data_IF_983175338389
#
_entry.id   IF_983175338389
#
_cell.length_a   1.000
_cell.length_b   1.000
_cell.length_c   1.000
_cell.angle_alpha   90.00
_cell.angle_beta   90.00
_cell.angle_gamma   90.00
#
_symmetry.space_group_name_H-M   'P 1'
#
loop_
_entity.id
_entity.type
_entity.pdbx_description
1 polymer ?
#
# COMPACT_ATOMS: atom_id res chain seq x y z
N UNK A 1 -0.81 10.15 -2.16
CA UNK A 1 -2.65 10.24 -2.76
C UNK A 1 -3.33 11.25 -2.18
N UNK A 2 -3.32 11.68 -1.16
CA UNK A 2 -4.18 13.03 -0.90
C UNK A 2 -4.02 14.58 -0.97
N UNK A 3 -2.56 14.77 -1.45
CA UNK A 3 -2.49 15.80 -1.81
C UNK A 3 -2.06 16.46 -3.46
N UNK A 4 -1.97 15.95 -4.25
CA UNK A 4 -2.48 16.36 -5.38
C UNK A 4 -2.38 15.04 -6.65
N UNK A 5 -2.75 13.78 -6.21
CA UNK A 5 -2.98 12.48 -7.44
C UNK A 5 -4.37 12.80 -7.93
N UNK A 6 -4.47 12.60 -9.14
CA UNK A 6 -5.67 12.82 -10.16
C UNK A 6 -6.54 11.73 -9.76
N UNK A 7 -6.12 10.24 -10.20
CA UNK A 7 -6.48 9.05 -10.05
C UNK A 7 -6.33 8.11 -8.93
N UNK A 8 -5.37 8.41 -7.92
CA UNK A 8 -5.70 7.65 -7.03
C UNK A 8 -5.47 6.32 -7.09
N UNK A 9 -4.63 5.96 -8.44
CA UNK A 9 -4.49 4.34 -8.72
C UNK A 9 -4.02 3.44 -7.77
N UNK A 10 -3.11 3.98 -6.53
CA UNK A 10 -3.16 3.04 -5.74
C UNK A 10 -4.56 2.33 -5.03
N UNK A 11 -5.44 2.79 -4.72
CA UNK A 11 -7.20 2.08 -4.40
C UNK A 11 -7.62 1.04 -5.22
N UNK A 12 -7.20 0.87 -6.70
CA UNK A 12 -7.14 0.01 -7.64
C UNK A 12 -6.62 -1.10 -7.94
N UNK A 13 -5.05 -0.83 -7.69
CA UNK A 13 -4.07 -2.10 -8.23
C UNK A 13 -3.78 -2.83 -6.71
N UNK A 14 -3.77 -2.37 -5.74
CA UNK A 14 -3.76 -3.74 -4.65
C UNK A 14 -4.47 -4.89 -4.46
N UNK A 15 -3.93 -5.87 -3.89
CA UNK A 15 -4.57 -7.32 -4.34
C UNK A 15 -5.42 -7.37 -3.05
N UNK A 16 -4.66 -6.63 -1.89
CA UNK A 16 -4.97 -6.89 -0.61
C UNK A 16 -5.89 -5.75 0.16
N UNK A 17 -6.26 -4.83 -0.76
CA UNK A 17 -7.40 -3.89 -0.46
C UNK A 17 -6.88 -2.57 0.76
N UNK A 18 -5.17 -2.83 0.70
CA UNK A 18 -4.98 -2.04 1.69
C UNK A 18 -5.24 -0.45 1.74
N UNK A 19 -5.32 -0.12 0.29
CA UNK A 19 -5.98 1.65 0.35
C UNK A 19 -7.29 1.76 0.23
N UNK A 20 -8.18 2.51 0.96
CA UNK A 20 -9.54 2.75 1.05
C UNK A 20 -9.83 4.13 0.44
N UNK A 21 -11.08 4.42 0.12
CA UNK A 21 -11.66 6.03 -0.41
C UNK A 21 -12.68 5.74 0.94
N UNK A 22 -12.61 7.25 1.24
CA UNK A 22 -13.91 7.48 2.55
C UNK A 22 -14.88 8.29 1.55
N UNK A 23 -15.68 8.64 2.30
CA UNK A 23 -16.39 9.69 1.66
C UNK A 23 -16.09 11.26 1.72
N UNK A 24 -15.03 11.41 1.68
CA UNK A 24 -14.56 12.92 1.28
C UNK A 24 -13.87 12.56 0.65
N UNK A 25 -13.53 11.43 -0.35
CA UNK A 25 -11.98 11.26 -1.03
C UNK A 25 -11.14 11.03 -0.73
N UNK A 26 -10.53 10.94 0.79
CA UNK A 26 -9.50 10.73 1.35
C UNK A 26 -9.21 9.41 0.89
N UNK A 27 -7.60 9.10 0.92
CA UNK A 27 -6.74 7.47 0.12
C UNK A 27 -6.66 7.53 1.90
N UNK A 28 -6.78 6.25 2.65
CA UNK A 28 -6.69 5.70 3.83
C UNK A 28 -5.87 4.15 3.24
N UNK A 29 -4.69 4.31 4.34
CA UNK A 29 -3.80 2.77 4.44
C UNK A 29 -3.69 2.30 5.56
N UNK A 30 -4.19 0.79 5.15
CA UNK A 30 -3.96 -0.32 6.69
C UNK A 30 -2.34 -1.43 6.11
N UNK A 31 -1.13 -1.10 6.82
CA UNK A 31 -0.44 -2.23 6.65
C UNK A 31 -0.75 -3.54 7.09
N UNK A 32 -1.58 -3.85 7.73
CA UNK A 32 -1.44 -5.23 8.59
C UNK A 32 -2.20 -6.07 7.74
N UNK A 33 -2.50 -5.84 6.26
CA UNK A 33 -2.90 -6.64 5.37
C UNK A 33 -1.96 -6.88 4.06
N UNK A 34 -1.20 -5.88 4.29
CA UNK A 34 -0.36 -5.96 3.42
C UNK A 34 0.59 -6.97 2.66
N UNK A 35 0.71 -7.55 1.76
CA UNK A 35 1.25 -8.76 1.76
C UNK A 35 2.52 -8.50 0.89
N UNK A 36 3.12 -7.24 0.62
CA UNK A 36 4.32 -7.03 0.35
C UNK A 36 4.52 -7.35 -1.66
N UNK A 37 3.48 -6.84 -1.63
CA UNK A 37 3.22 -7.84 -3.35
C UNK A 37 4.01 -5.91 -4.50
N UNK A 38 4.40 -5.21 -3.81
CA UNK A 38 5.15 -4.03 -4.37
C UNK A 38 3.88 -3.38 -5.48
N UNK A 39 2.71 -3.96 -5.85
CA UNK A 39 1.89 -3.03 -6.60
C UNK A 39 2.01 -1.81 -6.65
N UNK A 40 1.18 -1.39 -5.66
CA UNK A 40 1.55 0.47 -5.35
C UNK A 40 2.73 0.89 -5.85
N UNK A 41 3.54 0.88 -5.26
CA UNK A 41 5.01 1.15 -5.85
C UNK A 41 4.86 1.48 -7.32
N UNK A 42 4.92 0.42 -7.89
CA UNK A 42 4.79 0.21 -9.25
C UNK A 42 3.86 1.31 -10.03
N UNK A 43 2.86 1.35 -9.70
CA UNK A 43 1.24 2.15 -9.82
C UNK A 43 1.60 3.45 -9.93
N UNK A 44 2.15 4.04 -8.83
CA UNK A 44 1.69 5.24 -8.24
C UNK A 44 2.98 5.82 -8.52
N UNK A 45 2.62 7.04 -9.83
CA UNK A 45 3.67 8.06 -10.58
C UNK A 45 3.65 9.46 -9.51
N UNK A 46 2.81 9.49 -8.69
CA UNK A 46 2.90 10.62 -8.02
C UNK A 46 3.85 10.76 -6.75
N UNK A 47 4.39 9.29 -6.25
CA UNK A 47 5.71 9.32 -5.48
C UNK A 47 4.85 9.16 -3.33
N UNK A 48 3.62 8.69 -4.00
CA UNK A 48 2.83 8.68 -2.47
C UNK A 48 3.21 7.36 -1.64
N UNK A 49 3.71 6.14 -2.46
CA UNK A 49 4.49 5.09 -1.93
C UNK A 49 5.50 4.99 -1.60
N UNK A 50 6.33 4.58 -0.52
CA UNK A 50 7.46 4.47 0.12
C UNK A 50 7.73 3.32 1.11
N UNK A 51 8.35 2.44 0.40
CA UNK A 51 8.75 1.07 1.35
C UNK A 51 10.15 1.48 2.05
N UNK A 52 10.37 0.58 2.73
CA UNK A 52 11.37 0.72 3.60
C UNK A 52 11.72 -1.13 4.39
N UNK A 53 12.43 -1.57 4.33
CA UNK A 53 12.40 -3.03 5.20
C UNK A 53 12.37 -3.10 6.71
N UNK A 54 11.56 -3.70 7.34
CA UNK A 54 11.50 -3.07 8.42
C UNK A 54 12.32 -3.86 9.51
N UNK A 55 12.23 -3.17 10.73
CA UNK A 55 13.49 -3.28 11.52
C UNK A 55 13.67 -4.58 11.99
N UNK A 56 14.50 -5.76 11.58
CA UNK A 56 14.92 -7.07 11.77
C UNK A 56 14.55 -7.48 13.24
N UNK A 57 14.97 -6.69 14.08
CA UNK A 57 14.44 -7.12 15.21
C UNK A 57 13.26 -7.16 16.10
N UNK A 58 12.11 -6.58 15.10
CA UNK A 58 10.94 -6.12 15.87
C UNK A 58 10.15 -7.22 14.80
N UNK A 59 10.37 -8.24 13.73
CA UNK A 59 9.94 -9.88 13.18
C UNK A 59 8.53 -9.47 12.84
N UNK A 60 8.41 -8.15 11.45
CA UNK A 60 7.26 -7.90 10.41
C UNK A 60 7.49 -8.22 9.32
N UNK A 61 6.40 -8.31 8.63
CA UNK A 61 5.84 -8.54 6.86
C UNK A 61 6.03 -9.82 6.93
N UNK A 62 6.02 -10.16 5.83
CA UNK A 62 4.61 -11.34 5.33
C UNK A 62 5.44 -12.52 5.48
N UNK A 63 4.93 -13.54 5.82
CA UNK A 63 5.60 -14.75 6.14
C UNK A 63 4.90 -15.94 4.59
N UNK A 64 5.26 -15.95 4.10
CA UNK A 64 5.50 -17.08 2.80
C UNK A 64 5.41 -18.48 3.25
N UNK A 65 4.11 -18.88 3.39
CA UNK A 65 4.10 -20.30 3.40
C UNK A 65 3.59 -21.39 2.37
N UNK A 66 4.41 -22.11 1.22
CA UNK A 66 3.88 -22.83 0.14
C UNK A 66 3.04 -24.01 0.48
N UNK A 67 2.06 -24.18 0.20
CA UNK A 67 1.39 -25.21 -0.04
C UNK A 67 2.16 -25.96 -0.64
#
# INVERSE_FOLDING_TARGET
>A
CNSGCPHKCTTYVCPANCYTLDDLGKVHFQFEDCIECGTCMYACDQGAVAWSYPDPEVGRGVNWQRG
#
